data_IF_943375214340
#
_entry.id   IF_943375214340
#
_cell.length_a   1.000
_cell.length_b   1.000
_cell.length_c   1.000
_cell.angle_alpha   90.00
_cell.angle_beta   90.00
_cell.angle_gamma   90.00
#
_symmetry.space_group_name_H-M   'P 1'
#
loop_
_entity.id
_entity.type
_entity.pdbx_description
1 polymer ?
#
# COMPACT_ATOMS: atom_id res chain seq x y z
N UNK A 1 -18.16 -11.29 7.93
CA UNK A 1 -17.17 -11.08 9.62
C UNK A 1 -16.22 -9.97 8.83
N UNK A 2 -16.46 -8.63 9.18
CA UNK A 2 -15.19 -7.19 9.02
C UNK A 2 -14.27 -7.45 9.49
N UNK A 3 -13.04 -8.00 8.81
CA UNK A 3 -11.72 -8.36 9.96
C UNK A 3 -11.22 -7.09 9.75
N UNK A 4 -10.56 -6.70 10.46
CA UNK A 4 -9.28 -5.13 10.68
C UNK A 4 -8.46 -5.70 10.59
N UNK A 5 -7.35 -5.74 9.59
CA UNK A 5 -6.22 -5.81 9.46
C UNK A 5 -5.37 -4.30 10.22
N UNK A 6 -4.09 -4.65 10.48
CA UNK A 6 -3.22 -3.38 10.34
C UNK A 6 -2.29 -3.33 9.38
N UNK A 7 -2.49 -1.74 9.16
CA UNK A 7 -1.96 -1.30 7.65
C UNK A 7 -0.94 -0.42 7.93
N UNK A 8 0.69 -0.87 7.91
CA UNK A 8 1.32 0.38 8.24
C UNK A 8 2.26 0.56 6.67
N UNK A 9 2.81 1.61 6.87
CA UNK A 9 3.62 1.95 5.52
C UNK A 9 5.12 2.46 5.62
N UNK A 10 5.70 2.81 4.58
CA UNK A 10 7.12 2.93 4.43
C UNK A 10 7.73 3.23 3.02
N UNK A 11 9.11 2.82 2.89
CA UNK A 11 9.92 3.32 1.55
C UNK A 11 10.26 2.50 0.78
N UNK A 12 10.73 2.22 -0.81
CA UNK A 12 11.59 1.87 -1.08
C UNK A 12 12.83 1.98 -1.41
N UNK A 13 13.95 1.60 -0.95
CA UNK A 13 15.50 1.90 -0.96
C UNK A 13 15.90 3.00 -2.27
N UNK A 14 14.83 2.80 -3.66
CA UNK A 14 14.58 3.30 -5.28
C UNK A 14 13.71 4.45 -5.01
N UNK A 15 13.18 4.72 -3.87
CA UNK A 15 12.34 6.01 -4.32
C UNK A 15 12.49 6.86 -2.79
N UNK A 16 12.35 8.10 -3.11
CA UNK A 16 12.49 9.33 -2.23
C UNK A 16 11.11 10.26 -1.80
N UNK A 17 10.97 9.88 -0.43
CA UNK A 17 9.79 11.05 -0.28
C UNK A 17 8.40 10.87 -1.07
N UNK A 18 7.90 11.61 -1.70
CA UNK A 18 6.81 11.71 -2.51
C UNK A 18 7.10 10.58 -3.66
N UNK A 19 8.35 10.25 -4.28
CA UNK A 19 8.59 9.86 -5.32
C UNK A 19 8.83 10.93 -6.65
N UNK A 20 8.51 11.92 -6.23
CA UNK A 20 8.34 13.13 -7.60
C UNK A 20 9.63 13.26 -8.08
N UNK A 21 10.66 12.74 -7.71
CA UNK A 21 12.04 13.30 -8.61
C UNK A 21 12.92 11.70 -8.85
N UNK A 22 12.24 10.85 -7.73
CA UNK A 22 12.69 9.68 -8.32
C UNK A 22 12.60 8.55 -9.01
N UNK A 23 10.89 8.58 -9.35
CA UNK A 23 10.16 8.26 -10.34
C UNK A 23 10.19 8.80 -12.01
N UNK A 24 10.91 9.98 -12.12
CA UNK A 24 11.56 10.80 -13.22
C UNK A 24 13.03 9.76 -13.60
N UNK A 25 13.23 9.38 -13.18
CA UNK A 25 14.66 8.67 -13.56
C UNK A 25 14.24 7.16 -13.62
N UNK A 26 14.33 6.84 -14.64
CA UNK A 26 14.29 5.89 -15.72
C UNK A 26 14.79 4.67 -14.95
N UNK A 27 16.22 4.54 -14.55
CA UNK A 27 17.13 3.48 -13.76
C UNK A 27 16.25 3.32 -12.62
N UNK A 28 15.37 3.85 -11.73
CA UNK A 28 15.03 3.91 -10.38
C UNK A 28 13.66 3.53 -10.41
N UNK A 29 12.66 4.08 -11.29
CA UNK A 29 11.94 3.68 -11.62
C UNK A 29 11.49 2.49 -12.31
N UNK A 30 12.49 2.15 -13.25
CA UNK A 30 12.18 0.96 -13.57
C UNK A 30 12.34 -0.27 -12.54
N UNK A 31 13.08 -0.26 -11.61
CA UNK A 31 13.14 -0.87 -10.57
C UNK A 31 12.32 -1.43 -9.55
N UNK A 32 11.09 -0.15 -9.38
CA UNK A 32 10.78 0.13 -8.46
C UNK A 32 9.31 0.58 -9.14
N UNK A 33 8.47 0.13 -10.04
CA UNK A 33 7.95 1.01 -11.11
C UNK A 33 6.32 1.11 -10.12
N UNK A 34 5.70 0.25 -9.42
CA UNK A 34 4.37 0.40 -8.72
C UNK A 34 4.68 -0.15 -7.42
N UNK A 35 3.94 0.74 -6.17
CA UNK A 35 3.56 0.30 -4.81
C UNK A 35 2.99 -1.59 -4.96
N UNK A 36 3.96 -2.12 -3.89
CA UNK A 36 3.42 -3.39 -4.07
C UNK A 36 3.25 -3.56 -2.64
N UNK A 37 1.87 -3.98 -2.48
CA UNK A 37 1.56 -4.17 -0.84
C UNK A 37 1.94 -6.05 -0.59
N UNK A 38 2.69 -5.81 0.69
CA UNK A 38 3.51 -6.91 0.65
C UNK A 38 2.42 -7.43 1.90
N UNK A 39 2.00 -8.73 1.81
CA UNK A 39 0.54 -9.35 2.22
C UNK A 39 1.21 -10.95 3.14
N UNK A 40 1.24 -11.07 4.54
CA UNK A 40 2.09 -12.57 4.66
C UNK A 40 1.08 -13.80 4.21
N UNK A 41 0.98 -15.03 3.66
CA UNK A 41 0.65 -16.09 2.76
C UNK A 41 -0.55 -16.43 3.78
N UNK A 42 -0.38 -16.61 5.18
CA UNK A 42 -1.77 -16.81 5.91
C UNK A 42 -2.62 -15.57 5.93
N UNK A 43 -2.67 -14.41 5.76
CA UNK A 43 -3.78 -13.15 5.68
C UNK A 43 -4.02 -13.61 3.83
N UNK A 44 -3.24 -13.68 2.95
CA UNK A 44 -3.55 -13.62 1.72
C UNK A 44 -4.32 -15.10 1.41
N UNK A 45 -4.44 -15.77 2.22
CA UNK A 45 -5.31 -17.60 1.76
C UNK A 45 -6.28 -16.96 2.96
N UNK A 46 -6.93 -16.57 3.89
CA UNK A 46 -8.09 -15.85 3.89
C UNK A 46 -8.92 -15.27 3.20
N UNK A 47 -8.06 -14.12 2.66
CA UNK A 47 -8.76 -12.91 1.88
C UNK A 47 -8.32 -13.64 0.24
N UNK A 48 -8.65 -14.21 -0.06
CA UNK A 48 -8.59 -15.42 -1.68
C UNK A 48 -6.83 -13.88 -2.34
N UNK A 49 -6.01 -13.52 -1.72
CA UNK A 49 -5.07 -13.02 -2.50
C UNK A 49 -3.62 -13.68 -3.30
N UNK A 50 -4.01 -13.80 -4.40
CA UNK A 50 -3.09 -14.34 -4.96
C UNK A 50 -1.21 -12.91 -5.48
N UNK A 51 -0.48 -13.68 -5.56
CA UNK A 51 1.38 -12.60 -5.72
C UNK A 51 0.34 -11.75 -7.24
N UNK A 52 0.24 -10.89 -7.29
CA UNK A 52 0.14 -9.85 -8.78
C UNK A 52 -1.09 -9.65 -8.62
N UNK A 53 -2.33 -10.29 -7.39
CA UNK A 53 -3.57 -9.66 -7.88
C UNK A 53 -4.02 -8.30 -6.77
N UNK A 54 -4.73 -7.40 -7.69
CA UNK A 54 -4.69 -5.81 -7.26
C UNK A 54 -5.85 -6.46 -6.17
N UNK A 55 -5.42 -5.57 -5.17
CA UNK A 55 -5.92 -5.82 -3.64
C UNK A 55 -6.61 -4.20 -3.29
N UNK A 56 -8.33 -3.90 -3.21
CA UNK A 56 -8.35 -2.85 -2.76
C UNK A 56 -8.41 -2.71 -1.20
N UNK A 57 -8.22 -2.32 -0.41
CA UNK A 57 -7.75 -2.08 0.70
C UNK A 57 -8.64 -0.51 0.93
N UNK A 58 -9.58 -0.50 2.28
CA UNK A 58 -10.30 0.16 2.57
C UNK A 58 -9.89 0.87 4.37
N UNK A 59 -10.37 1.98 4.21
CA UNK A 59 -9.69 2.63 5.71
C UNK A 59 -11.22 3.24 6.18
N UNK A 60 -11.34 3.85 7.11
CA UNK A 60 -12.72 4.32 7.42
C UNK A 60 -12.87 5.66 6.64
N UNK A 61 -11.76 6.14 6.23
CA UNK A 61 -11.68 7.47 5.57
C UNK A 61 -11.94 7.39 3.41
N UNK A 62 -11.10 6.57 3.42
CA UNK A 62 -10.45 6.32 1.91
C UNK A 62 -10.38 4.77 1.50
N UNK A 63 -10.29 4.86 0.42
CA UNK A 63 -9.76 3.58 0.08
C UNK A 63 -8.49 3.64 -1.13
N UNK A 64 -7.74 2.73 -1.16
CA UNK A 64 -6.34 2.82 -2.06
C UNK A 64 -5.95 1.48 -2.74
N UNK A 65 -5.11 1.25 -3.50
CA UNK A 65 -5.16 0.10 -4.71
C UNK A 65 -3.60 -0.42 -4.52
N UNK A 66 -3.43 -1.74 -4.58
CA UNK A 66 -1.84 -2.48 -4.45
C UNK A 66 -1.89 -3.40 -5.19
N UNK A 67 -1.22 -3.48 -5.76
CA UNK A 67 -0.55 -5.05 -6.68
C UNK A 67 -0.11 -5.96 -5.38
N UNK A 68 -0.51 -6.94 -5.13
CA UNK A 68 -0.01 -7.68 -3.97
C UNK A 68 1.51 -8.70 -4.27
N UNK A 69 2.38 -8.51 -3.40
CA UNK A 69 3.87 -9.35 -3.31
C UNK A 69 3.74 -10.50 -1.71
N UNK A 70 3.17 -11.40 -2.02
CA UNK A 70 3.55 -12.04 -0.65
C UNK A 70 4.54 -12.80 -0.44
N UNK A 71 4.99 -12.05 1.11
CA UNK A 71 6.08 -12.84 1.56
C UNK A 71 6.16 -12.90 3.26
N UNK A 72 6.88 -13.49 3.78
CA UNK A 72 6.67 -13.67 5.02
C UNK A 72 7.63 -13.02 6.19
N UNK A 73 8.00 -12.10 4.97
CA UNK A 73 8.82 -10.90 6.07
C UNK A 73 8.05 -9.79 7.09
N UNK A 74 6.48 -10.02 6.48
CA UNK A 74 5.48 -9.08 7.42
C UNK A 74 4.94 -10.00 8.52
N UNK A 75 4.51 -9.54 9.32
CA UNK A 75 3.48 -10.68 10.24
C UNK A 75 2.19 -10.96 9.17
N UNK A 76 1.65 -11.84 9.93
CA UNK A 76 0.63 -12.66 9.55
C UNK A 76 -0.77 -11.51 9.49
N UNK A 77 -0.65 -10.68 10.14
CA UNK A 77 -1.73 -9.95 10.84
C UNK A 77 -1.93 -8.80 10.07
N UNK A 78 -0.83 -7.92 9.49
CA UNK A 78 -0.09 -6.83 9.14
C UNK A 78 0.10 -6.80 7.89
N UNK A 79 -0.56 -5.72 7.09
CA UNK A 79 -0.14 -5.09 5.66
C UNK A 79 0.78 -3.81 5.21
N UNK A 80 1.91 -3.80 4.26
CA UNK A 80 2.35 -3.05 4.36
C UNK A 80 2.30 -2.15 2.81
N UNK A 81 2.01 -0.72 2.50
CA UNK A 81 2.89 -0.29 1.00
C UNK A 81 3.48 0.88 1.34
N UNK A 82 4.21 1.13 0.24
CA UNK A 82 5.06 2.13 0.30
C UNK A 82 4.22 3.07 0.04
N UNK A 83 4.65 5.08 0.11
CA UNK A 83 4.14 5.97 0.03
C UNK A 83 4.40 6.83 -1.60
N UNK A 84 5.38 6.72 -2.11
CA UNK A 84 5.77 6.87 -2.85
C UNK A 84 4.78 7.44 -4.39
N UNK A 85 3.50 6.77 -4.20
CA UNK A 85 2.86 7.25 -5.26
C UNK A 85 1.04 8.03 -4.53
N UNK A 86 0.99 8.63 -5.64
CA UNK A 86 -0.63 9.14 -5.44
C UNK A 86 -1.62 8.79 -6.26
N UNK A 87 -2.90 8.80 -6.82
CA UNK A 87 -4.12 8.80 -7.41
C UNK A 87 -4.62 7.75 -6.37
N UNK A 88 -5.04 6.86 -6.87
CA UNK A 88 -5.72 5.42 -6.24
C UNK A 88 -4.38 4.31 -5.13
N UNK A 89 -3.58 5.09 -5.90
CA UNK A 89 -2.08 3.49 -4.93
C UNK A 89 -1.24 4.55 -3.86
N UNK A 90 -2.55 6.05 -3.36
CA UNK A 90 -1.86 6.96 -2.50
C UNK A 90 -2.31 5.94 -0.84
N UNK A 91 -1.07 5.76 -0.88
CA UNK A 91 -0.83 5.07 0.72
C UNK A 91 -1.82 5.78 1.92
N UNK A 92 -1.34 7.27 1.86
CA UNK A 92 -1.63 7.82 2.95
C UNK A 92 -3.42 8.25 2.65
N UNK A 93 -3.66 7.88 1.53
CA UNK A 93 -5.40 7.87 1.86
C UNK A 93 -6.07 6.77 3.13
N UNK A 94 -5.00 5.81 3.49
CA UNK A 94 -5.66 5.06 4.21
C UNK A 94 -4.75 5.32 5.35
N UNK A 95 -4.42 6.28 5.63
CA UNK A 95 -3.57 7.16 7.44
C UNK A 95 -4.78 7.60 7.74
N UNK A 96 -4.81 7.49 9.17
CA UNK A 96 -5.22 8.27 10.49
C UNK A 96 -5.42 9.83 10.30
N UNK A 97 -5.91 10.67 10.21
CA UNK A 97 -5.76 11.92 9.92
C UNK A 97 -5.98 12.67 11.49
N UNK A 98 -5.86 11.54 12.40
CA UNK A 98 -5.42 12.30 13.96
C UNK A 98 -4.06 12.61 14.01
N UNK A 99 -3.84 14.33 15.00
CA UNK A 99 -2.70 14.66 14.56
C UNK A 99 -2.45 14.31 16.30
N UNK A 100 -1.34 14.16 16.83
CA UNK A 100 -0.36 14.37 18.30
C UNK A 100 -0.44 15.57 18.70
N UNK A 101 -1.55 15.53 20.04
CA UNK A 101 -2.18 17.01 20.55
C UNK A 101 -0.92 17.96 20.75
N UNK A 102 0.28 17.89 21.04
CA UNK A 102 1.36 18.55 21.11
C UNK A 102 2.15 19.01 20.33
N UNK A 103 2.65 17.83 19.17
CA UNK A 103 3.98 18.24 17.98
C UNK A 103 2.98 18.82 16.95
N UNK A 104 1.30 17.89 17.02
CA UNK A 104 0.75 18.15 15.74
C UNK A 104 1.29 16.96 14.33
N UNK A 105 2.27 16.30 14.99
CA UNK A 105 2.75 15.23 13.83
C UNK A 105 1.37 14.11 13.83
N UNK A 106 1.43 13.66 12.63
CA UNK A 106 0.51 13.09 11.98
C UNK A 106 0.32 11.22 12.13
N UNK A 107 -0.36 10.51 12.29
CA UNK A 107 -0.01 8.99 12.66
C UNK A 107 -0.03 8.25 11.17
N UNK A 108 1.26 7.83 10.76
CA UNK A 108 1.73 7.18 9.35
C UNK A 108 1.75 5.74 9.72
N UNK A 109 2.51 5.37 10.40
CA UNK A 109 2.82 3.80 10.51
C UNK A 109 1.90 2.94 11.12
N UNK A 110 0.52 3.23 11.74
CA UNK A 110 -0.67 2.39 12.04
C UNK A 110 -1.71 3.15 11.60
N UNK A 111 -2.89 2.11 11.22
CA UNK A 111 -3.71 2.55 10.36
C UNK A 111 -4.99 0.72 10.62
N UNK A 112 -5.62 1.07 10.96
CA UNK A 112 -6.87 -0.08 10.83
C UNK A 112 -7.23 0.07 9.26
N UNK A 113 -7.29 -0.96 8.23
CA UNK A 113 -8.19 -1.31 6.84
C UNK A 113 -8.43 -2.91 6.71
N UNK A 114 -9.71 -3.22 6.19
CA UNK A 114 -10.23 -3.99 5.87
C UNK A 114 -9.32 -4.61 4.21
N UNK A 115 -9.77 -5.51 3.41
CA UNK A 115 -9.77 -6.00 2.29
C UNK A 115 -11.19 -5.98 1.50
N UNK A 116 -11.16 -4.69 0.66
CA UNK A 116 -12.55 -4.21 0.35
C UNK A 116 -12.99 -5.19 -1.17
N UNK A 117 -11.83 -5.74 -1.93
CA UNK A 117 -12.16 -6.32 -2.81
C UNK A 117 -10.71 -6.72 -3.41
N UNK A 118 -10.68 -8.18 -4.27
CA UNK A 118 -9.20 -8.47 -5.25
C UNK A 118 -9.59 -9.18 -6.10
N UNK A 119 -9.03 -8.20 -7.32
CA UNK A 119 -9.08 -8.88 -8.46
C UNK A 119 -7.90 -9.97 -9.09
N UNK A 120 -8.31 -10.43 -10.11
CA UNK A 120 -7.04 -10.92 -11.12
C UNK A 120 -5.90 -10.01 -11.31
N UNK A 121 -4.78 -10.51 -12.03
CA UNK A 121 -3.49 -9.47 -11.99
C UNK A 121 -4.01 -8.37 -12.89
N UNK A 122 -4.21 -7.34 -13.17
CA UNK A 122 -4.27 -5.94 -14.24
C UNK A 122 -3.83 -4.96 -13.50
N UNK A 123 -2.68 -4.52 -13.17
CA UNK A 123 -2.60 -2.78 -13.41
C UNK A 123 -1.96 -3.18 -15.04
N UNK A 124 -3.21 -2.76 -15.75
CA UNK A 124 -2.57 -1.95 -17.21
C UNK A 124 -1.85 -0.90 -16.92
N UNK A 125 -0.57 -0.78 -17.61
CA UNK A 125 0.05 0.36 -17.53
C UNK A 125 -0.49 1.66 -18.02
N UNK A 126 -0.88 2.88 -17.05
CA UNK A 126 -1.28 3.70 -17.19
C UNK A 126 -0.81 4.80 -17.59
N UNK A 127 -0.09 4.55 -18.64
CA UNK A 127 1.07 5.36 -19.32
C UNK A 127 -0.01 6.61 -19.92
N UNK A 128 -0.42 7.75 -19.44
CA UNK A 128 -0.68 8.72 -19.49
C UNK A 128 -0.72 9.92 -18.97
N UNK A 129 0.80 10.59 -18.06
CA UNK A 129 0.20 12.29 -17.75
C UNK A 129 1.73 12.38 -17.78
#
# INVERSE_FOLDING_TARGET
>A
MNYWIYFTTGRYKEHYNSGAQTRMVERLNASRPRPRLQVHPRLARRHGIATGSVVVLESRRSKAEFEAELTVDIRPDTVFAPFHWGGKQAANKLTNPALDPTSRMPEFKYAAVRVAGVRGSSFAADERR
#
